data_IF_450546297495
#
_entry.id   IF_450546297495
#
_cell.length_a   1.000
_cell.length_b   1.000
_cell.length_c   1.000
_cell.angle_alpha   90.00
_cell.angle_beta   90.00
_cell.angle_gamma   90.00
#
_symmetry.space_group_name_H-M   'P 1'
#
loop_
_entity.id
_entity.type
_entity.pdbx_description
1 polymer ?
#
# COMPACT_ATOMS: atom_id res chain seq x y z
N UNK A 1 -7.25 13.94 34.59
CA UNK A 1 -6.23 14.76 33.96
C UNK A 1 -6.45 15.47 32.50
N UNK A 2 -6.43 16.75 32.23
CA UNK A 2 -6.57 16.89 30.88
C UNK A 2 -4.83 16.94 30.14
N UNK A 3 -4.39 16.49 29.68
CA UNK A 3 -3.30 16.46 28.53
C UNK A 3 -3.27 17.59 27.73
N UNK A 4 -2.71 18.80 27.80
CA UNK A 4 -2.83 19.66 26.69
C UNK A 4 -1.46 19.24 25.85
N UNK A 5 -2.31 18.94 24.74
CA UNK A 5 -1.40 18.56 23.41
C UNK A 5 -0.80 19.85 23.19
N UNK A 6 0.41 20.10 23.01
CA UNK A 6 1.22 20.88 22.51
C UNK A 6 2.21 21.37 21.09
N UNK A 7 1.33 22.82 20.67
CA UNK A 7 1.39 22.72 18.63
C UNK A 7 3.33 22.21 18.70
N UNK A 8 2.93 21.74 17.30
CA UNK A 8 4.55 21.27 17.04
C UNK A 8 4.79 22.96 16.62
N UNK A 9 6.52 22.74 17.46
CA UNK A 9 7.49 24.17 17.24
C UNK A 9 8.21 23.47 15.53
N UNK A 10 8.21 24.91 14.64
CA UNK A 10 8.81 24.46 13.72
C UNK A 10 10.06 25.58 13.82
N UNK A 11 11.73 24.76 13.96
CA UNK A 11 12.77 25.34 14.24
C UNK A 11 13.41 25.69 13.06
N UNK A 12 13.76 27.24 12.65
CA UNK A 12 13.85 28.04 11.63
C UNK A 12 14.97 27.75 11.07
N UNK A 13 15.95 26.81 11.76
CA UNK A 13 17.14 26.54 10.72
C UNK A 13 17.40 24.84 10.54
N UNK A 14 16.01 24.01 10.84
CA UNK A 14 16.64 22.65 10.60
C UNK A 14 15.30 22.30 9.37
N UNK A 15 15.27 21.53 8.49
CA UNK A 15 14.26 21.12 7.81
C UNK A 15 13.61 19.82 8.70
N UNK A 16 13.85 19.74 9.74
CA UNK A 16 13.39 18.61 10.53
C UNK A 16 12.34 18.80 11.34
N UNK A 17 11.02 18.04 11.30
CA UNK A 17 9.95 17.93 11.76
C UNK A 17 9.97 17.13 12.71
N UNK A 18 10.16 17.92 14.13
CA UNK A 18 10.10 17.05 15.36
C UNK A 18 8.36 16.71 15.70
N UNK A 19 8.18 15.65 15.43
CA UNK A 19 7.25 14.97 16.34
C UNK A 19 7.51 14.84 17.68
N UNK A 20 6.68 14.96 18.60
CA UNK A 20 6.15 14.82 20.08
C UNK A 20 6.88 13.48 20.35
N UNK A 21 7.42 12.46 19.66
CA UNK A 21 7.94 11.74 19.95
C UNK A 21 9.65 11.65 19.86
N UNK A 22 10.09 13.06 19.67
CA UNK A 22 11.54 13.16 19.62
C UNK A 22 12.20 12.86 18.57
N UNK A 23 11.67 11.58 17.34
CA UNK A 23 12.20 11.42 16.29
C UNK A 23 12.47 12.02 15.30
N UNK A 24 13.56 13.08 15.25
CA UNK A 24 13.65 13.98 14.01
C UNK A 24 13.48 13.57 12.61
N UNK A 25 12.67 13.84 11.51
CA UNK A 25 12.61 13.39 10.41
C UNK A 25 13.24 14.67 9.49
N UNK A 26 14.32 13.86 9.38
CA UNK A 26 15.66 15.02 8.30
C UNK A 26 14.92 15.02 6.81
N UNK A 27 14.59 16.09 6.41
CA UNK A 27 13.83 15.95 5.02
C UNK A 27 14.78 16.28 4.41
N UNK A 28 16.32 16.67 4.47
CA UNK A 28 17.48 16.99 3.51
C UNK A 28 18.00 15.79 3.10
N UNK A 29 17.78 14.56 3.35
CA UNK A 29 18.35 12.88 2.84
C UNK A 29 17.64 13.18 1.20
N UNK A 30 18.19 13.53 0.74
CA UNK A 30 18.25 13.26 -1.01
C UNK A 30 18.58 11.99 -0.94
N UNK A 31 17.51 10.97 -2.02
CA UNK A 31 17.45 9.81 -1.63
C UNK A 31 19.27 9.44 -2.71
N UNK A 32 20.25 8.56 -1.74
CA UNK A 32 21.46 8.96 -2.72
C UNK A 32 21.21 7.74 -3.69
N UNK A 33 21.16 8.01 -5.22
CA UNK A 33 21.14 7.26 -6.21
C UNK A 33 21.95 5.97 -6.38
N UNK A 34 21.05 5.41 -5.26
CA UNK A 34 21.55 3.75 -5.87
C UNK A 34 20.51 3.43 -7.21
N UNK A 35 21.34 3.41 -8.23
CA UNK A 35 20.77 3.05 -9.25
C UNK A 35 20.37 1.51 -9.43
N UNK A 36 19.26 1.56 -8.68
CA UNK A 36 18.61 0.20 -9.03
C UNK A 36 18.26 -0.12 -10.22
N UNK A 37 19.01 -1.33 -10.59
CA UNK A 37 18.42 -2.03 -11.70
C UNK A 37 16.51 -1.77 -12.43
N UNK A 38 16.44 -1.31 -13.03
CA UNK A 38 15.32 -1.04 -13.90
C UNK A 38 15.05 -2.48 -14.03
N UNK A 39 13.79 -2.93 -13.96
CA UNK A 39 13.66 -4.82 -14.22
C UNK A 39 13.65 -4.65 -15.34
N UNK A 40 14.58 -5.30 -16.38
CA UNK A 40 14.89 -5.88 -17.88
C UNK A 40 12.97 -6.53 -17.94
N UNK A 41 12.99 -6.45 -19.58
CA UNK A 41 11.36 -6.59 -19.81
C UNK A 41 11.23 -8.41 -19.60
N UNK A 42 12.69 -9.29 -19.63
CA UNK A 42 12.59 -10.50 -19.89
C UNK A 42 12.78 -10.65 -18.61
N UNK A 43 13.73 -10.38 -17.06
CA UNK A 43 13.54 -10.41 -15.83
C UNK A 43 11.91 -10.57 -15.21
N UNK A 44 10.61 -8.93 -15.86
CA UNK A 44 9.77 -9.02 -15.79
C UNK A 44 8.98 -10.13 -16.51
N UNK A 45 8.95 -10.72 -17.66
CA UNK A 45 8.38 -11.69 -17.83
C UNK A 45 8.73 -12.96 -17.40
N UNK A 46 9.52 -13.31 -17.11
CA UNK A 46 10.18 -14.53 -16.06
C UNK A 46 9.14 -14.05 -14.35
N UNK A 47 9.48 -12.76 -14.46
CA UNK A 47 8.53 -12.90 -12.84
C UNK A 47 6.96 -13.35 -12.86
N UNK A 48 6.40 -12.60 -14.18
CA UNK A 48 5.26 -12.58 -14.43
C UNK A 48 4.84 -14.14 -14.76
N UNK A 49 5.77 -15.25 -15.32
CA UNK A 49 5.32 -16.42 -15.71
C UNK A 49 5.20 -17.15 -14.16
N UNK A 50 6.41 -17.08 -13.15
CA UNK A 50 6.52 -17.65 -11.86
C UNK A 50 5.22 -17.47 -11.22
N UNK A 51 4.71 -15.95 -11.24
CA UNK A 51 3.51 -15.67 -10.29
C UNK A 51 2.21 -16.00 -11.23
N UNK A 52 2.47 -16.58 -12.40
CA UNK A 52 1.06 -17.06 -12.55
C UNK A 52 0.90 -18.54 -12.20
N UNK A 53 1.92 -19.20 -12.27
CA UNK A 53 2.03 -20.49 -11.82
C UNK A 53 1.93 -20.53 -10.28
N UNK A 54 2.20 -19.74 -9.22
CA UNK A 54 1.89 -19.39 -8.03
C UNK A 54 0.47 -19.07 -7.77
N UNK A 55 -0.10 -18.22 -8.35
CA UNK A 55 -1.27 -17.82 -8.34
C UNK A 55 -2.40 -18.29 -8.71
N UNK A 56 -2.28 -19.21 -10.30
CA UNK A 56 -2.81 -20.61 -10.65
C UNK A 56 -2.98 -21.90 -9.63
N UNK A 57 -2.03 -22.00 -8.89
CA UNK A 57 -2.01 -22.97 -7.67
C UNK A 57 -3.13 -22.49 -6.59
N UNK A 58 -2.62 -21.11 -6.48
CA UNK A 58 -3.57 -20.86 -5.10
C UNK A 58 -4.86 -19.99 -5.50
N UNK A 59 -5.37 -20.25 -6.69
CA UNK A 59 -6.73 -19.87 -7.12
C UNK A 59 -7.68 -21.25 -7.33
N UNK A 60 -7.11 -22.19 -7.59
CA UNK A 60 -7.40 -23.28 -7.80
C UNK A 60 -7.84 -24.17 -5.97
N UNK A 61 -6.48 -23.89 -5.26
CA UNK A 61 -7.49 -23.65 -4.17
C UNK A 61 -8.80 -23.19 -3.22
N UNK A 62 -8.38 -22.02 -3.81
CA UNK A 62 -9.82 -20.87 -3.44
C UNK A 62 -11.23 -21.53 -4.15
N UNK A 63 -10.73 -21.93 -5.52
CA UNK A 63 -12.34 -22.70 -6.30
C UNK A 63 -12.86 -23.69 -5.66
N UNK A 64 -11.66 -24.90 -5.06
CA UNK A 64 -12.13 -26.00 -4.47
C UNK A 64 -12.60 -25.70 -3.09
N UNK A 65 -11.93 -24.80 -1.99
CA UNK A 65 -12.97 -24.08 -0.97
C UNK A 65 -14.16 -23.55 -1.46
N UNK A 66 -14.61 -22.72 -1.95
CA UNK A 66 -15.66 -22.39 -2.53
C UNK A 66 -16.42 -23.55 -3.14
N UNK A 67 -16.07 -24.43 -4.02
CA UNK A 67 -16.88 -25.16 -4.60
C UNK A 67 -17.57 -26.31 -3.35
N UNK A 68 -16.45 -26.91 -2.51
CA UNK A 68 -16.81 -27.42 -1.43
C UNK A 68 -17.67 -26.70 -0.23
N UNK A 69 -17.58 -25.63 0.23
CA UNK A 69 -18.63 -24.77 0.81
C UNK A 69 -20.03 -24.62 0.44
N UNK A 70 -19.92 -24.50 -0.88
CA UNK A 70 -21.20 -24.34 -1.76
C UNK A 70 -21.95 -25.94 -1.88
N UNK A 71 -21.44 -26.80 -1.87
CA UNK A 71 -21.65 -28.24 -1.66
C UNK A 71 -22.45 -28.85 -0.53
N UNK A 72 -21.66 -27.97 0.62
CA UNK A 72 -22.33 -27.63 1.93
C UNK A 72 -23.44 -27.62 2.24
N UNK A 73 -23.72 -26.06 1.96
CA UNK A 73 -24.85 -25.28 1.63
C UNK A 73 -25.87 -26.07 1.15
N UNK A 74 -26.07 -26.89 0.24
CA UNK A 74 -27.40 -27.47 -0.47
C UNK A 74 -27.92 -28.56 0.29
N UNK A 75 -27.15 -28.83 1.70
CA UNK A 75 -27.54 -29.74 2.56
C UNK A 75 -29.01 -29.30 3.76
N UNK A 76 -29.74 -29.75 4.15
CA UNK A 76 -30.71 -29.16 4.42
C UNK A 76 -30.53 -29.49 6.16
N UNK A 77 -30.11 -30.10 6.63
CA UNK A 77 -29.56 -30.19 7.71
C UNK A 77 -28.92 -29.23 9.10
N UNK A 78 -28.02 -28.56 7.94
CA UNK A 78 -27.22 -27.32 8.57
C UNK A 78 -27.77 -26.09 9.41
N UNK A 79 -27.34 -25.74 10.26
CA UNK A 79 -28.07 -24.39 11.58
C UNK A 79 -27.46 -23.45 10.76
N UNK A 80 -28.19 -22.60 10.89
CA UNK A 80 -27.87 -21.61 10.21
C UNK A 80 -26.98 -20.51 10.72
N UNK A 81 -25.72 -21.25 11.86
CA UNK A 81 -24.23 -20.27 12.48
C UNK A 81 -23.33 -21.21 11.48
N UNK A 82 -23.44 -22.32 11.08
CA UNK A 82 -23.09 -23.36 10.45
C UNK A 82 -22.74 -22.60 9.12
N UNK A 83 -24.09 -22.31 8.69
CA UNK A 83 -24.68 -21.72 7.22
C UNK A 83 -23.61 -20.10 7.02
N UNK A 84 -23.74 -19.58 8.34
CA UNK A 84 -23.13 -18.17 7.99
C UNK A 84 -21.80 -18.25 7.86
N UNK A 85 -21.30 -19.23 8.41
CA UNK A 85 -19.55 -19.45 8.51
C UNK A 85 -19.14 -19.95 7.11
N UNK A 86 -19.63 -21.11 6.56
CA UNK A 86 -19.61 -21.19 4.53
C UNK A 86 -19.50 -20.31 4.12
N UNK A 87 -20.79 -19.68 4.19
CA UNK A 87 -21.10 -18.10 3.26
C UNK A 87 -19.58 -16.95 3.33
N UNK A 88 -19.24 -17.16 4.96
CA UNK A 88 -18.28 -16.25 4.75
C UNK A 88 -16.83 -16.61 4.44
N UNK A 89 -16.34 -17.51 4.70
CA UNK A 89 -15.62 -18.53 3.82
C UNK A 89 -15.48 -18.53 2.39
N UNK A 90 -16.26 -18.27 1.66
CA UNK A 90 -16.32 -18.29 -0.01
C UNK A 90 -16.28 -17.14 -0.25
N UNK A 91 -16.90 -15.96 0.92
CA UNK A 91 -16.51 -14.52 0.98
C UNK A 91 -15.19 -14.36 0.12
N UNK A 92 -14.80 -14.60 1.63
CA UNK A 92 -13.03 -14.39 1.69
C UNK A 92 -12.52 -14.96 0.69
N UNK A 93 -12.52 -16.00 0.31
CA UNK A 93 -11.55 -16.73 -0.89
C UNK A 93 -12.18 -15.76 -2.30
N UNK A 94 -13.23 -15.39 -2.55
CA UNK A 94 -13.23 -14.76 -3.74
C UNK A 94 -12.52 -13.62 -3.54
N UNK A 95 -12.67 -12.71 -2.47
CA UNK A 95 -11.89 -11.84 -2.24
C UNK A 95 -10.19 -11.40 -2.20
N UNK A 96 -9.48 -12.85 -1.89
CA UNK A 96 -8.63 -13.13 -1.44
C UNK A 96 -7.97 -13.19 -3.35
N UNK A 97 -8.92 -14.09 -4.15
CA UNK A 97 -8.97 -14.44 -5.64
C UNK A 97 -8.42 -12.97 -6.35
N UNK A 98 -10.04 -12.25 -5.87
CA UNK A 98 -9.73 -10.56 -6.90
C UNK A 98 -8.52 -9.81 -6.42
N UNK A 99 -7.88 -10.22 -5.21
CA UNK A 99 -6.53 -9.18 -4.97
C UNK A 99 -5.19 -9.58 -5.69
N UNK A 100 -4.97 -11.15 -5.53
CA UNK A 100 -4.46 -11.77 -6.38
C UNK A 100 -4.41 -11.36 -8.22
N UNK A 101 -5.55 -11.48 -8.47
CA UNK A 101 -5.90 -10.87 -9.76
C UNK A 101 -5.56 -9.83 -10.06
N UNK A 102 -5.85 -8.64 -8.94
CA UNK A 102 -5.73 -7.64 -9.18
C UNK A 102 -4.39 -6.74 -9.71
N UNK A 103 -3.30 -7.36 -8.45
CA UNK A 103 -2.38 -7.57 -7.86
C UNK A 103 -1.04 -7.82 -9.47
N UNK A 104 -2.04 -8.98 -10.29
CA UNK A 104 -0.95 -9.46 -11.41
C UNK A 104 -0.90 -8.68 -12.23
N UNK A 105 -2.23 -7.61 -12.20
CA UNK A 105 -2.70 -7.63 -13.84
C UNK A 105 -1.80 -5.89 -13.46
N UNK A 106 -1.84 -5.33 -12.20
CA UNK A 106 -1.22 -4.19 -12.05
C UNK A 106 0.33 -4.28 -12.07
N UNK A 107 0.63 -5.62 -11.88
CA UNK A 107 2.17 -5.87 -12.53
C UNK A 107 2.68 -6.09 -13.65
N UNK A 108 1.71 -6.60 -14.31
CA UNK A 108 1.67 -6.99 -15.86
C UNK A 108 1.18 -5.76 -16.76
N UNK A 109 0.23 -5.10 -16.44
CA UNK A 109 0.15 -3.70 -16.97
C UNK A 109 0.59 -2.92 -17.07
N UNK A 110 2.45 -2.45 -17.36
CA UNK A 110 2.72 -1.60 -17.65
C UNK A 110 2.29 -0.93 -19.00
N UNK A 111 1.69 0.25 -18.50
CA UNK A 111 1.56 1.35 -20.29
C UNK A 111 0.01 2.13 -20.25
N UNK A 112 -1.23 1.40 -19.40
CA UNK A 112 -1.94 1.83 -18.83
C UNK A 112 -2.10 2.86 -18.20
N UNK A 113 -1.57 4.02 -18.45
CA UNK A 113 -1.22 5.05 -17.62
C UNK A 113 -2.87 6.20 -18.14
N UNK A 114 -3.90 6.00 -16.64
CA UNK A 114 -4.68 6.99 -16.33
C UNK A 114 -4.28 8.63 -16.54
N UNK A 115 -4.89 9.47 -17.47
CA UNK A 115 -4.77 10.49 -17.39
C UNK A 115 -4.17 11.11 -16.18
N UNK A 116 -3.10 11.46 -16.11
CA UNK A 116 -3.14 12.61 -14.68
C UNK A 116 -4.18 14.28 -14.51
N UNK A 117 -4.42 13.95 -13.59
CA UNK A 117 -5.54 15.25 -13.56
C UNK A 117 -5.24 16.00 -12.21
N UNK A 118 -5.46 16.81 -12.05
CA UNK A 118 -5.50 17.87 -10.72
C UNK A 118 -6.66 17.20 -9.77
N UNK A 119 -5.82 16.75 -8.74
CA UNK A 119 -7.18 16.27 -7.74
C UNK A 119 -6.72 16.20 -6.20
N UNK A 120 -7.69 16.23 -5.65
CA UNK A 120 -6.99 16.87 -4.17
C UNK A 120 -6.73 15.35 -3.77
N UNK A 121 -5.52 14.93 -2.82
CA UNK A 121 -4.89 14.11 -2.44
C UNK A 121 -5.50 13.56 -1.25
N UNK A 122 -6.29 14.64 -0.40
CA UNK A 122 -7.50 14.23 1.03
C UNK A 122 -8.08 13.23 0.23
N UNK A 123 -8.93 13.56 -0.91
CA UNK A 123 -10.26 13.06 -1.78
C UNK A 123 -9.93 11.40 -1.76
N UNK A 124 -8.16 11.41 -2.18
CA UNK A 124 -7.89 9.94 -2.44
C UNK A 124 -7.80 9.22 -1.13
N UNK A 125 -6.92 10.07 -0.58
CA UNK A 125 -6.68 9.42 1.04
C UNK A 125 -8.02 8.68 1.79
N UNK A 126 -9.35 9.68 1.59
CA UNK A 126 -10.65 9.38 2.46
C UNK A 126 -11.17 8.29 1.47
N UNK A 127 -10.88 8.02 -0.41
CA UNK A 127 -11.83 6.91 -0.61
C UNK A 127 -10.66 5.83 -0.46
N UNK A 128 -9.81 5.54 -0.69
CA UNK A 128 -8.48 4.29 -0.10
C UNK A 128 -8.29 3.98 1.20
N UNK A 129 -8.88 5.09 2.61
CA UNK A 129 -9.58 4.32 3.91
C UNK A 129 -10.71 4.06 3.70
N UNK A 130 -12.19 4.52 3.12
CA UNK A 130 -13.31 4.24 2.95
C UNK A 130 -13.08 2.61 2.29
N UNK A 131 -12.48 2.54 1.53
CA UNK A 131 -12.04 1.26 0.65
C UNK A 131 -11.28 -0.07 1.31
N UNK A 132 -10.10 -0.06 1.93
CA UNK A 132 -9.95 -0.57 3.10
C UNK A 132 -11.28 -1.27 4.18
N UNK A 133 -11.90 -0.11 4.47
CA UNK A 133 -12.93 -0.71 5.96
C UNK A 133 -13.98 -1.69 5.20
N UNK A 134 -14.07 -1.46 4.32
CA UNK A 134 -14.94 -3.09 3.51
C UNK A 134 -14.02 -4.56 3.12
N UNK A 135 -12.91 -4.81 3.14
CA UNK A 135 -11.75 -5.44 3.78
C UNK A 135 -12.06 -5.82 4.94
N UNK A 136 -12.04 -7.53 5.01
CA UNK A 136 -12.34 -8.16 6.32
C UNK A 136 -11.22 -7.90 7.31
N UNK A 137 -9.45 -7.83 6.91
CA UNK A 137 -9.05 -6.95 7.83
C UNK A 137 -8.79 -6.04 8.32
N UNK A 138 -9.86 -5.04 7.64
CA UNK A 138 -9.57 -3.60 7.68
C UNK A 138 -11.27 -3.13 7.99
N UNK A 139 -12.04 -3.72 8.24
CA UNK A 139 -13.64 -3.41 9.37
C UNK A 139 -13.39 -3.47 10.58
N UNK A 140 -12.71 -4.60 11.22
CA UNK A 140 -12.74 -4.34 12.56
C UNK A 140 -11.27 -3.46 12.95
N UNK A 141 -10.52 -2.89 12.22
CA UNK A 141 -9.46 -1.56 13.14
C UNK A 141 -9.92 -0.44 13.04
N UNK A 142 -9.65 0.05 14.25
CA UNK A 142 -9.91 1.29 14.05
C UNK A 142 -8.80 2.29 13.20
N UNK A 143 -9.15 3.05 12.57
CA UNK A 143 -8.41 3.63 11.44
C UNK A 143 -8.96 5.25 11.83
N UNK A 144 -7.46 5.81 12.06
CA UNK A 144 -7.90 7.42 12.98
C UNK A 144 -7.37 8.29 11.53
N UNK A 145 -7.93 8.87 10.99
CA UNK A 145 -7.03 10.33 10.15
C UNK A 145 -7.36 11.00 10.37
N UNK A 146 -5.86 11.63 10.69
CA UNK A 146 -5.78 12.94 11.17
C UNK A 146 -5.67 14.11 10.12
N UNK A 147 -5.86 15.14 10.23
CA UNK A 147 -6.09 16.50 9.54
C UNK A 147 -5.56 16.34 8.39
N UNK A 148 -6.93 16.25 7.40
CA UNK A 148 -6.32 16.13 5.89
C UNK A 148 -5.98 17.79 5.50
N UNK A 149 -5.16 18.44 5.22
CA UNK A 149 -5.23 19.62 4.55
C UNK A 149 -5.78 19.09 2.55
N UNK A 150 -6.01 20.43 2.22
CA UNK A 150 -6.93 20.62 1.19
C UNK A 150 -5.66 20.54 -0.73
N UNK A 151 -4.84 19.67 -0.16
CA UNK A 151 -3.69 19.67 -1.23
C UNK A 151 -4.24 19.65 -2.10
N UNK A 152 -3.73 20.31 -3.15
CA UNK A 152 -4.44 19.34 -4.88
C UNK A 152 -2.63 19.34 -5.77
N UNK A 153 -2.66 17.77 -6.24
CA UNK A 153 -1.25 17.37 -7.04
C UNK A 153 -1.95 16.99 -8.78
N UNK A 154 -1.05 17.05 -9.46
CA UNK A 154 -1.24 16.39 -11.03
C UNK A 154 -1.07 14.94 -10.52
N UNK A 155 -2.38 14.10 -10.58
CA UNK A 155 -1.88 12.49 -10.17
C UNK A 155 -3.28 11.56 -11.15
N UNK A 156 -2.23 10.53 -11.40
CA UNK A 156 -3.22 9.25 -11.45
C UNK A 156 -4.23 8.94 -10.24
N UNK A 157 -5.16 9.82 -9.91
CA UNK A 157 -5.94 9.08 -8.71
C UNK A 157 -6.32 8.04 -8.70
N UNK A 158 -6.52 6.68 -9.39
CA UNK A 158 -6.58 5.89 -9.21
C UNK A 158 -5.51 4.84 -8.72
N UNK A 159 -4.42 4.93 -9.30
CA UNK A 159 -2.86 4.24 -8.97
C UNK A 159 -3.08 4.78 -7.65
N UNK A 160 -3.07 6.08 -7.77
CA UNK A 160 -2.83 6.33 -5.91
C UNK A 160 -3.39 6.41 -4.90
N UNK A 161 -4.68 6.09 -5.35
CA UNK A 161 -5.79 5.14 -4.19
C UNK A 161 -5.36 3.51 -4.20
N UNK A 162 -4.68 3.19 -4.96
CA UNK A 162 -4.60 1.65 -5.01
C UNK A 162 -2.87 1.56 -4.28
N UNK A 163 -2.52 2.19 -4.26
CA UNK A 163 -0.86 2.66 -3.82
C UNK A 163 -1.66 2.68 -2.15
N UNK A 164 -2.01 3.62 -1.47
CA UNK A 164 -2.11 3.66 -0.23
C UNK A 164 -2.89 2.74 0.23
N UNK A 165 -4.31 2.26 -0.39
CA UNK A 165 -5.10 0.66 -0.14
C UNK A 165 -3.78 0.15 0.01
N UNK A 166 -3.17 -0.46 -0.50
CA UNK A 166 -2.14 -1.20 -0.19
C UNK A 166 -0.99 -1.35 1.29
N UNK A 167 -0.81 -0.06 0.92
CA UNK A 167 -0.39 0.29 2.22
C UNK A 167 -0.99 -0.09 3.58
N UNK A 168 -2.25 0.87 3.78
CA UNK A 168 -3.27 0.39 4.70
C UNK A 168 -3.73 -0.64 5.24
N UNK A 169 -4.27 -2.00 4.04
CA UNK A 169 -4.44 -2.75 4.30
C UNK A 169 -3.38 -3.50 4.99
N UNK A 170 -1.87 -3.40 4.69
CA UNK A 170 -0.34 -4.06 5.54
C UNK A 170 -0.89 -3.45 6.65
N UNK A 171 -1.24 -2.37 7.00
CA UNK A 171 -1.17 -2.00 8.26
C UNK A 171 -2.31 -2.36 9.27
N UNK A 172 -3.67 -2.22 9.00
CA UNK A 172 -4.58 -3.13 8.92
C UNK A 172 -4.28 -4.80 10.00
N UNK A 173 -3.51 -5.48 8.71
CA UNK A 173 -3.37 -6.40 8.99
C UNK A 173 -2.31 -7.04 9.98
N UNK A 174 -1.03 -5.80 9.98
CA UNK A 174 -0.09 -5.80 11.58
C UNK A 174 -0.83 -5.46 12.14
N UNK A 175 -1.79 -4.45 12.54
CA UNK A 175 -2.35 -4.26 13.80
C UNK A 175 -2.89 -4.98 14.13
N UNK A 176 -3.52 -6.19 13.35
CA UNK A 176 -4.28 -7.59 14.06
C UNK A 176 -3.68 -8.31 14.89
N UNK A 177 -2.29 -8.07 14.24
CA UNK A 177 -1.07 -9.23 15.24
C UNK A 177 -0.63 -8.39 16.39
N UNK A 178 -0.97 -7.04 16.48
CA UNK A 178 -0.64 -6.19 17.55
C UNK A 178 -1.09 -6.95 19.17
N UNK A 179 -0.35 -6.79 19.93
CA UNK A 179 -0.71 -7.63 21.99
C UNK A 179 -1.14 -6.26 21.94
N UNK A 180 -1.63 -5.60 21.42
CA UNK A 180 -2.18 -4.25 22.34
C UNK A 180 -3.52 -3.95 21.59
N UNK A 181 -4.53 -3.28 21.76
CA UNK A 181 -5.62 -2.83 21.18
C UNK A 181 -4.95 -2.20 19.49
N UNK A 182 -5.35 -3.22 18.30
CA UNK A 182 -5.04 -2.54 16.90
C UNK A 182 -5.43 -1.29 16.43
N UNK A 183 -4.93 -0.54 16.27
CA UNK A 183 -5.28 0.98 15.64
C UNK A 183 -3.93 1.13 14.61
N UNK A 184 -4.81 1.86 13.63
CA UNK A 184 -3.68 2.20 12.10
C UNK A 184 -4.01 4.00 12.54
N UNK A 185 -3.28 4.77 12.32
CA UNK A 185 -3.35 6.18 11.86
C UNK A 185 -2.84 6.39 10.72
N UNK A 186 -3.65 7.75 10.08
CA UNK A 186 -2.92 8.27 8.58
C UNK A 186 -3.40 9.52 8.81
N UNK A 187 -1.82 10.04 8.46
CA UNK A 187 -1.40 11.45 8.48
C UNK A 187 -0.91 11.64 6.85
N UNK A 188 -1.61 12.96 6.51
CA UNK A 188 -1.20 13.76 5.18
C UNK A 188 -0.51 15.17 5.57
N UNK A 189 0.78 15.47 4.87
CA UNK A 189 1.25 16.63 5.32
C UNK A 189 2.12 17.18 4.01
N UNK A 190 1.94 18.42 3.80
CA UNK A 190 2.76 19.02 2.08
C UNK A 190 4.19 19.90 3.06
N UNK A 191 5.17 19.75 2.36
CA UNK A 191 6.52 20.83 2.55
C UNK A 191 7.06 21.54 1.59
N UNK A 192 6.96 22.35 0.85
CA UNK A 192 7.24 23.07 -0.47
C UNK A 192 6.04 22.09 -1.58
N UNK A 193 7.01 21.91 -2.13
CA UNK A 193 6.74 20.85 -3.69
C UNK A 193 5.73 19.34 -3.48
N UNK A 194 6.12 18.68 -2.40
CA UNK A 194 5.97 17.89 -1.90
C UNK A 194 4.84 17.16 -0.97
N UNK A 195 4.18 16.04 -1.11
CA UNK A 195 3.05 15.74 -0.26
C UNK A 195 3.69 14.42 0.46
N UNK A 196 3.05 14.17 1.66
CA UNK A 196 3.70 12.85 2.12
C UNK A 196 2.23 12.25 3.05
N UNK A 197 2.26 11.17 2.62
CA UNK A 197 0.89 10.05 2.93
C UNK A 197 1.68 9.46 4.00
N UNK A 198 1.34 9.31 5.51
CA UNK A 198 2.49 8.79 6.29
C UNK A 198 1.21 7.72 7.14
N UNK A 199 1.47 6.12 6.79
CA UNK A 199 0.40 5.15 7.48
C UNK A 199 1.44 4.66 9.01
N UNK A 200 0.68 4.45 9.74
CA UNK A 200 1.14 4.32 11.13
C UNK A 200 0.33 3.13 11.53
N UNK A 201 1.27 1.79 12.18
CA UNK A 201 0.13 0.85 12.41
C UNK A 201 1.15 0.87 13.97
N UNK A 202 0.56 0.17 14.96
CA UNK A 202 0.85 -0.62 16.39
C UNK A 202 1.20 -2.00 16.11
N UNK A 203 1.58 -2.59 14.97
CA UNK A 203 1.78 -4.04 14.76
C UNK A 203 3.08 -4.49 15.33
N UNK A 204 3.15 -5.71 15.56
CA UNK A 204 4.69 -6.52 15.79
C UNK A 204 6.43 -5.90 15.13
N UNK A 205 5.89 -4.86 13.99
CA UNK A 205 6.81 -4.37 13.41
C UNK A 205 7.57 -5.21 12.35
N UNK A 206 8.29 -4.64 11.48
CA UNK A 206 9.08 -5.54 10.18
C UNK A 206 10.82 -6.56 10.67
N UNK A 207 10.44 -7.81 10.88
CA UNK A 207 12.43 -8.49 10.79
C UNK A 207 13.10 -7.52 10.09
N UNK A 208 14.49 -7.88 10.85
CA UNK A 208 14.88 -6.60 10.48
C UNK A 208 15.98 -7.78 9.03
N UNK A 209 15.90 -8.30 9.00
CA UNK A 209 15.92 -9.82 7.93
C UNK A 209 15.63 -9.18 6.32
N UNK A 210 13.92 -8.62 6.57
CA UNK A 210 13.42 -8.72 5.14
C UNK A 210 13.51 -7.01 4.84
N UNK A 211 13.93 -6.22 5.80
CA UNK A 211 13.68 -3.97 5.56
C UNK A 211 14.57 -4.43 4.74
N UNK A 212 15.84 -4.74 4.19
CA UNK A 212 16.44 -4.26 3.08
C UNK A 212 15.82 -4.90 1.52
N UNK A 213 14.63 -5.95 1.53
CA UNK A 213 14.00 -6.57 0.30
C UNK A 213 12.59 -6.17 0.42
N UNK A 214 12.32 -5.30 1.35
CA UNK A 214 11.00 -5.33 1.60
C UNK A 214 9.90 -4.89 0.87
N UNK A 215 10.80 -4.05 -0.49
CA UNK A 215 10.25 -3.38 -1.62
C UNK A 215 10.70 -4.24 -2.51
N UNK A 216 10.79 -5.55 -2.60
CA UNK A 216 11.38 -6.61 -4.13
C UNK A 216 10.09 -7.45 -3.78
N UNK A 217 9.65 -7.65 -5.21
CA UNK A 217 8.66 -8.32 -5.52
C UNK A 217 8.69 -9.64 -4.93
N UNK A 218 7.19 -10.13 -4.36
CA UNK A 218 7.59 -11.92 -3.43
C UNK A 218 7.71 -11.49 -2.11
N UNK A 219 8.48 -10.97 -1.62
CA UNK A 219 9.01 -10.95 0.06
C UNK A 219 7.38 -10.41 0.81
N UNK A 220 7.26 -11.66 1.77
CA UNK A 220 6.03 -11.71 3.06
C UNK A 220 6.92 -11.87 4.35
N UNK A 221 6.28 -10.92 4.94
CA UNK A 221 6.93 -10.95 6.40
C UNK A 221 5.84 -12.10 6.75
N UNK A 222 5.68 -13.21 7.09
CA UNK A 222 4.77 -14.46 7.83
C UNK A 222 3.30 -14.42 7.66
N UNK A 223 3.24 -13.76 6.55
CA UNK A 223 1.77 -13.90 5.79
C UNK A 223 1.63 -15.12 5.00
N UNK A 224 0.76 -15.93 5.45
CA UNK A 224 0.51 -17.35 4.37
C UNK A 224 0.24 -16.95 3.15
N UNK A 225 -0.68 -16.03 2.71
CA UNK A 225 -1.80 -15.64 1.76
C UNK A 225 -1.24 -14.17 0.91
N UNK A 226 -0.20 -13.71 1.60
CA UNK A 226 0.40 -12.75 0.97
C UNK A 226 0.79 -12.73 -0.44
N UNK A 227 0.69 -11.92 -1.59
CA UNK A 227 1.41 -12.16 -2.49
C UNK A 227 2.77 -11.24 -2.77
N UNK A 228 2.73 -10.74 -1.79
CA UNK A 228 4.52 -10.17 -1.56
C UNK A 228 4.45 -8.94 -2.79
N UNK A 229 3.75 -8.28 -3.31
CA UNK A 229 3.50 -7.29 -4.14
C UNK A 229 3.17 -5.82 -4.01
N UNK A 230 2.20 -6.05 -2.85
CA UNK A 230 1.09 -4.73 -1.93
C UNK A 230 2.25 -3.55 -1.85
N UNK A 231 3.60 -3.60 -1.14
CA UNK A 231 4.81 -2.43 -1.20
C UNK A 231 5.21 -1.97 -2.21
N UNK A 232 5.70 -3.20 -3.21
CA UNK A 232 6.17 -2.89 -4.70
C UNK A 232 5.56 -2.21 -5.46
N UNK A 233 4.37 -2.67 -5.68
CA UNK A 233 3.45 -1.77 -6.40
C UNK A 233 3.16 0.05 -5.75
N UNK A 234 3.09 -0.39 -4.64
CA UNK A 234 3.15 1.07 -3.58
C UNK A 234 4.04 1.64 -4.07
N UNK A 235 4.99 1.81 -4.25
CA UNK A 235 6.99 1.82 -4.79
C UNK A 235 6.35 2.32 -5.88
N UNK A 236 6.49 1.77 -6.90
CA UNK A 236 6.16 2.07 -8.17
C UNK A 236 5.47 3.17 -8.25
N UNK A 237 4.07 2.76 -7.93
CA UNK A 237 3.04 3.71 -7.89
C UNK A 237 3.75 5.42 -7.47
N UNK A 238 3.86 5.55 -6.19
CA UNK A 238 5.00 6.56 -5.69
C UNK A 238 6.26 7.12 -6.41
N UNK A 239 7.00 6.56 -7.64
CA UNK A 239 7.94 6.96 -8.41
C UNK A 239 7.62 7.18 -9.54
N UNK A 240 6.13 6.94 -10.33
CA UNK A 240 5.59 7.68 -11.33
C UNK A 240 4.64 8.68 -10.88
N UNK A 241 5.26 9.31 -9.63
CA UNK A 241 4.25 10.33 -8.92
C UNK A 241 5.16 11.41 -8.68
N UNK A 242 6.75 10.53 -8.89
CA UNK A 242 8.23 11.47 -8.60
C UNK A 242 8.61 11.67 -7.22
N UNK A 243 7.82 10.58 -6.54
CA UNK A 243 8.41 10.79 -5.08
C UNK A 243 8.84 9.25 -4.73
N UNK A 244 8.71 8.72 -3.76
CA UNK A 244 8.63 7.25 -2.92
C UNK A 244 7.89 6.69 -1.86
N UNK A 245 8.27 5.42 -1.74
CA UNK A 245 7.63 4.72 -0.64
C UNK A 245 9.29 4.57 0.62
N UNK A 246 8.97 4.98 1.89
CA UNK A 246 9.76 4.99 2.33
C UNK A 246 9.14 4.05 3.98
N UNK A 247 10.12 3.45 4.55
CA UNK A 247 9.87 2.65 5.91
C UNK A 247 10.35 3.64 6.92
N UNK A 248 9.88 4.67 7.68
CA UNK A 248 10.88 5.16 8.54
C UNK A 248 10.80 4.98 9.93
N UNK A 249 9.79 4.02 10.71
CA UNK A 249 9.93 3.39 11.57
C UNK A 249 9.62 1.79 11.77
N UNK A 250 10.11 1.23 12.50
CA UNK A 250 10.06 -0.70 12.63
C UNK A 250 10.40 -0.86 14.04
N UNK A 251 9.71 -0.71 15.18
CA UNK A 251 10.35 -1.23 16.40
C UNK A 251 9.52 -2.14 17.42
N UNK A 252 9.03 -3.07 16.44
CA UNK A 252 8.54 -4.38 17.26
C UNK A 252 6.84 -3.70 18.22
N UNK A 253 6.33 -2.60 18.12
CA UNK A 253 5.85 -1.44 19.17
C UNK A 253 4.66 -0.73 18.32
N UNK A 254 5.51 -0.44 16.60
CA UNK A 254 5.07 0.61 15.58
C UNK A 254 5.51 0.21 14.66
N UNK A 255 5.19 0.70 13.61
CA UNK A 255 4.94 0.92 11.85
C UNK A 255 5.19 2.29 11.29
N UNK A 256 6.06 2.55 10.54
CA UNK A 256 5.36 3.88 9.84
C UNK A 256 5.93 3.71 8.43
N UNK A 257 5.16 3.81 7.53
CA UNK A 257 5.49 3.66 6.56
C UNK A 257 5.01 5.11 5.55
N UNK A 258 5.88 5.90 4.85
CA UNK A 258 5.66 7.04 4.12
C UNK A 258 5.64 7.13 2.83
N UNK A 259 4.39 7.04 1.94
CA UNK A 259 4.50 7.59 0.96
C UNK A 259 4.56 9.11 0.50
N UNK A 260 5.56 9.68 -0.59
CA UNK A 260 5.54 10.74 -0.91
C UNK A 260 4.97 10.95 -2.36
N UNK A 261 4.85 12.46 -2.74
CA UNK A 261 4.48 12.77 -4.04
C UNK A 261 4.70 14.26 -4.28
N UNK A 262 5.14 14.34 -5.33
CA UNK A 262 5.45 15.57 -6.19
C UNK A 262 3.95 16.65 -6.45
N UNK A 263 3.77 17.46 -6.24
CA UNK A 263 2.18 18.37 -6.37
C UNK A 263 2.41 18.51 -7.97
N UNK A 264 3.16 19.55 -8.57
CA UNK A 264 3.63 18.98 -10.07
C UNK A 264 4.15 17.84 -10.98
N UNK A 265 3.58 16.93 -11.53
CA UNK A 265 4.40 16.17 -12.35
C UNK A 265 5.56 17.07 -13.68
N UNK A 266 6.83 17.50 -12.98
CA UNK A 266 7.01 17.90 -13.78
C UNK A 266 7.27 17.03 -15.30
N UNK A 267 7.67 18.14 -16.68
CA UNK A 267 7.75 17.72 -17.95
C UNK A 267 9.18 16.61 -18.01
N UNK A 268 9.31 16.14 -17.17
CA UNK A 268 10.55 14.78 -17.60
C UNK A 268 9.76 13.49 -17.87
N UNK A 269 8.61 13.44 -17.95
CA UNK A 269 8.15 12.55 -18.65
C UNK A 269 7.94 12.63 -20.20
N UNK A 270 8.30 14.11 -20.40
CA UNK A 270 8.02 14.43 -21.76
C UNK A 270 8.81 13.93 -22.79
N UNK A 271 10.17 13.80 -22.14
CA UNK A 271 11.35 13.65 -22.90
C UNK A 271 11.63 12.31 -23.41
N UNK A 272 11.05 11.62 -22.47
CA UNK A 272 11.37 9.91 -22.34
C UNK A 272 10.39 9.24 -23.24
N UNK A 273 9.28 9.73 -23.42
CA UNK A 273 8.55 8.96 -24.93
C UNK A 273 9.05 9.72 -26.04
N UNK A 274 9.40 11.10 -26.34
CA UNK A 274 10.37 11.28 -27.35
C UNK A 274 11.40 10.80 -27.92
N UNK A 275 12.09 9.93 -27.03
CA UNK A 275 13.26 9.76 -27.05
C UNK A 275 13.33 8.06 -27.56
N UNK A 276 11.88 7.50 -26.83
CA UNK A 276 12.28 6.03 -27.65
C UNK A 276 11.59 6.13 -28.75
N UNK A 277 10.28 6.90 -29.33
CA UNK A 277 9.90 7.10 -30.60
C UNK A 277 10.81 7.05 -31.62
N UNK A 278 11.90 7.77 -31.48
CA UNK A 278 13.04 8.11 -32.48
C UNK A 278 13.55 7.02 -32.98
N UNK A 279 13.70 6.11 -31.99
CA UNK A 279 14.62 5.03 -32.24
C UNK A 279 13.64 3.10 -32.94
N UNK A 280 12.39 3.83 -33.28
CA UNK A 280 11.76 3.38 -34.34
C UNK A 280 11.74 3.14 -35.57
N UNK A 281 12.18 4.11 -35.98
CA UNK A 281 12.42 4.85 -37.67
C UNK A 281 14.21 4.86 -37.84
#
# INVERSE_FOLDING_TARGET
MRTHLRKPKISDRSNILICDTGVGLDLRTKPQGRTESRMTGAERMSAIGRMACSISHDMRHSLTAIYANAEFLERRDICASVRAGLLLEIQEAVLSMTERLDSLLQFGCTGRKNPAVRERVSSVVERAVAAVKFHPDGQNVPITVGKLPPTEAVIDARNLESAIYNLLLNACQAAIRSTHASEVEVQLTEVDERIYVTILDNGPGIPASIRKTLFEPFVTAGKPNGTGLGLMLARRIAEEHGGSVCLEESNGERTAFTLSLTKNRSAYDEQEVCRETIRVF
#
